data_IF_301004273695
#
_entry.id   IF_301004273695
#
_cell.length_a   1.000
_cell.length_b   1.000
_cell.length_c   1.000
_cell.angle_alpha   90.00
_cell.angle_beta   90.00
_cell.angle_gamma   90.00
#
_symmetry.space_group_name_H-M   'P 1'
#
loop_
_entity.id
_entity.type
_entity.pdbx_description
1 polymer ?
#
# COMPACT_ATOMS: atom_id res chain seq x y z
N UNK A 1 -15.63 -6.20 -7.07
CA UNK A 1 -15.22 -7.41 -7.52
C UNK A 1 -13.41 -7.52 -6.44
N UNK A 2 -13.23 -8.41 -5.62
CA UNK A 2 -12.08 -8.22 -5.04
C UNK A 2 -10.95 -9.72 -5.04
N UNK A 3 -10.04 -9.33 -6.01
CA UNK A 3 -8.93 -10.46 -6.15
C UNK A 3 -8.02 -10.45 -5.32
N UNK A 4 -7.85 -12.12 -4.81
CA UNK A 4 -6.86 -12.72 -4.06
C UNK A 4 -6.14 -13.40 -4.22
N UNK A 5 -4.49 -13.53 -3.34
CA UNK A 5 -3.60 -14.86 -3.76
C UNK A 5 -3.48 -15.34 -2.25
N UNK A 6 -3.58 -16.40 -2.39
CA UNK A 6 -3.29 -17.12 -0.95
C UNK A 6 -2.64 -18.34 -1.12
N UNK A 7 -2.04 -19.16 -0.04
CA UNK A 7 -1.94 -20.59 0.31
C UNK A 7 -2.68 -21.13 0.96
N UNK A 8 -2.84 -22.87 0.46
CA UNK A 8 -3.28 -23.49 1.41
C UNK A 8 -3.19 -24.16 1.22
N UNK A 9 -2.95 -25.38 2.02
CA UNK A 9 -2.19 -27.07 2.28
C UNK A 9 -0.83 -26.85 1.69
N UNK A 10 0.04 -25.69 1.43
CA UNK A 10 1.31 -25.84 0.64
C UNK A 10 0.96 -25.39 -0.40
N UNK A 11 -0.17 -25.08 -1.64
CA UNK A 11 -0.19 -24.63 -2.93
C UNK A 11 -0.68 -23.34 -2.77
N UNK A 12 -0.63 -22.38 -3.88
CA UNK A 12 -0.62 -20.96 -4.27
C UNK A 12 -1.99 -21.20 -4.94
N UNK A 13 -2.98 -20.18 -4.78
CA UNK A 13 -4.01 -20.09 -5.26
C UNK A 13 -4.26 -18.73 -5.78
N UNK A 14 -5.10 -18.46 -6.78
CA UNK A 14 -5.65 -17.10 -6.91
C UNK A 14 -7.50 -17.05 -7.37
N UNK A 15 -7.57 -15.99 -6.65
CA UNK A 15 -9.18 -16.37 -7.23
C UNK A 15 -10.09 -14.66 -6.64
N UNK A 16 -11.15 -15.18 -6.33
CA UNK A 16 -11.77 -14.10 -5.63
C UNK A 16 -12.48 -14.09 -3.96
N UNK A 17 -12.23 -13.09 -3.23
CA UNK A 17 -13.06 -12.81 -1.86
C UNK A 17 -14.27 -12.25 -1.89
N UNK A 18 -15.27 -12.94 -1.25
CA UNK A 18 -16.58 -12.48 -0.65
C UNK A 18 -17.46 -12.72 0.81
N UNK A 19 -16.66 -11.63 1.40
CA UNK A 19 -17.26 -11.88 2.51
C UNK A 19 -16.24 -12.53 3.16
N UNK A 20 -16.57 -13.71 4.45
CA UNK A 20 -15.14 -14.65 5.10
C UNK A 20 -14.65 -15.85 3.83
N UNK A 21 -15.37 -15.84 2.54
CA UNK A 21 -14.99 -16.96 1.93
C UNK A 21 -13.87 -16.45 0.50
N UNK A 22 -13.44 -17.60 -0.10
CA UNK A 22 -12.37 -17.17 -0.88
C UNK A 22 -13.05 -18.63 -2.00
N UNK A 23 -12.57 -18.03 -2.99
CA UNK A 23 -13.10 -18.65 -4.29
C UNK A 23 -11.77 -18.71 -5.12
N UNK A 24 -11.06 -19.81 -5.42
CA UNK A 24 -10.08 -20.14 -6.74
C UNK A 24 -10.67 -20.52 -8.02
N UNK A 25 -9.84 -20.11 -8.86
CA UNK A 25 -9.87 -20.21 -10.16
C UNK A 25 -10.67 -21.92 -10.47
N UNK A 26 -10.14 -22.67 -10.06
CA UNK A 26 -10.85 -24.02 -10.24
C UNK A 26 -11.94 -24.72 -9.42
N UNK A 27 -12.77 -23.91 -9.07
CA UNK A 27 -13.97 -24.15 -8.09
C UNK A 27 -13.72 -24.37 -6.71
N UNK A 28 -12.40 -24.25 -5.98
CA UNK A 28 -12.44 -24.64 -4.70
C UNK A 28 -13.00 -23.55 -3.85
N UNK A 29 -13.34 -23.35 -2.57
CA UNK A 29 -13.91 -22.74 -1.58
C UNK A 29 -13.59 -23.17 -0.05
N UNK A 30 -12.42 -21.80 0.17
CA UNK A 30 -11.85 -22.08 1.46
C UNK A 30 -12.45 -20.93 2.49
N UNK A 31 -12.37 -21.18 3.73
CA UNK A 31 -12.58 -20.18 4.34
C UNK A 31 -11.04 -19.15 4.72
N UNK A 32 -11.32 -17.40 5.22
CA UNK A 32 -10.29 -16.35 5.49
C UNK A 32 -9.46 -16.85 6.25
N UNK A 33 -10.14 -17.56 7.66
CA UNK A 33 -9.43 -18.57 8.39
C UNK A 33 -8.18 -19.21 8.59
N UNK A 34 -8.53 -20.06 7.38
CA UNK A 34 -7.63 -20.95 6.87
C UNK A 34 -6.62 -20.81 6.10
N UNK A 35 -6.19 -20.04 5.26
CA UNK A 35 -5.37 -19.47 4.54
C UNK A 35 -4.37 -18.63 5.10
N UNK A 36 -3.32 -18.76 4.42
CA UNK A 36 -2.19 -17.71 4.63
C UNK A 36 -2.08 -17.50 3.37
N UNK A 37 -2.65 -15.80 3.68
CA UNK A 37 -2.19 -14.35 2.39
C UNK A 37 -1.24 -14.45 1.77
N UNK A 38 -1.18 -14.03 0.60
CA UNK A 38 0.10 -13.10 -0.35
C UNK A 38 -0.29 -11.97 -0.80
N UNK A 39 0.66 -11.35 -0.91
CA UNK A 39 0.56 -10.27 -1.61
C UNK A 39 -0.55 -10.57 -2.35
N UNK A 40 -1.25 -9.75 -3.01
CA UNK A 40 -2.45 -9.66 -4.02
C UNK A 40 -1.70 -9.84 -5.67
N UNK A 41 -0.67 -9.63 -5.86
CA UNK A 41 -0.22 -9.15 -6.59
C UNK A 41 1.42 -9.07 -6.71
N UNK A 42 2.18 -9.53 -7.70
CA UNK A 42 3.43 -9.61 -8.18
C UNK A 42 4.29 -8.40 -9.12
N UNK A 43 3.76 -7.32 -8.17
CA UNK A 43 4.73 -6.00 -8.96
C UNK A 43 6.14 -6.04 -9.44
N UNK A 44 6.61 -5.82 -11.10
CA UNK A 44 7.88 -5.43 -11.30
C UNK A 44 8.82 -4.23 -10.57
N UNK A 45 8.08 -3.18 -10.17
CA UNK A 45 7.92 -2.10 -9.36
C UNK A 45 7.12 -1.69 -8.35
N UNK A 46 7.24 -0.73 -7.25
CA UNK A 46 6.67 -0.43 -6.42
C UNK A 46 7.37 1.06 -6.29
N UNK A 47 6.04 2.06 -6.59
CA UNK A 47 6.56 3.30 -6.46
C UNK A 47 6.10 4.02 -5.54
N UNK A 48 6.48 4.50 -4.48
CA UNK A 48 5.61 5.69 -3.40
C UNK A 48 5.68 7.42 -3.65
N UNK A 49 4.89 7.78 -3.68
CA UNK A 49 4.57 9.47 -3.43
C UNK A 49 5.06 10.07 -1.90
N UNK A 50 6.16 10.54 -1.90
CA UNK A 50 6.57 11.56 -1.00
C UNK A 50 5.01 12.65 -0.47
N UNK A 51 5.00 13.18 0.25
CA UNK A 51 4.11 14.37 0.69
C UNK A 51 2.54 14.34 -0.20
N UNK A 52 2.18 13.18 -0.43
CA UNK A 52 0.71 13.71 -1.41
C UNK A 52 -0.50 13.41 -0.69
N UNK A 53 -0.63 14.06 0.94
CA UNK A 53 -1.39 14.70 1.68
C UNK A 53 -1.26 16.35 2.19
N UNK A 54 -2.54 16.66 2.07
CA UNK A 54 -2.24 17.92 2.50
C UNK A 54 -1.99 18.51 3.95
N UNK A 55 -2.54 17.82 4.69
CA UNK A 55 -2.48 17.53 6.47
C UNK A 55 -1.48 16.71 7.02
N UNK A 56 -0.34 16.05 5.62
CA UNK A 56 0.41 15.10 6.21
C UNK A 56 1.72 16.86 6.01
N UNK A 57 1.68 16.81 4.92
CA UNK A 57 2.33 18.42 4.22
C UNK A 57 2.48 19.39 5.67
N UNK A 58 1.25 19.91 6.12
CA UNK A 58 0.69 20.54 6.96
C UNK A 58 1.77 20.07 8.57
N UNK A 59 1.35 18.58 8.77
CA UNK A 59 2.14 18.55 9.94
C UNK A 59 3.62 18.37 10.10
N UNK A 60 4.74 18.40 8.88
CA UNK A 60 5.50 18.43 8.79
C UNK A 60 6.38 19.66 8.27
N UNK A 61 5.30 20.57 8.47
CA UNK A 61 5.68 22.21 7.52
C UNK A 61 6.53 22.36 6.34
N UNK A 62 6.47 21.56 5.63
CA UNK A 62 6.86 21.27 4.38
C UNK A 62 5.68 21.25 3.16
N UNK A 63 6.26 22.13 2.18
CA UNK A 63 5.46 22.69 1.01
C UNK A 63 5.56 21.78 0.07
N UNK A 64 4.73 20.69 -0.18
CA UNK A 64 4.44 20.26 -1.98
C UNK A 64 5.10 21.13 -2.60
N UNK A 65 5.87 19.96 -4.03
CA UNK A 65 6.29 21.16 -5.12
C UNK A 65 4.98 20.87 -5.98
N UNK A 66 5.48 21.34 -7.32
CA UNK A 66 4.55 21.23 -8.22
C UNK A 66 3.89 20.35 -8.78
N UNK A 67 5.28 19.44 -8.66
CA UNK A 67 5.18 18.15 -9.58
C UNK A 67 5.55 16.85 -8.28
N UNK A 68 4.69 15.60 -8.69
CA UNK A 68 4.89 14.64 -7.76
C UNK A 68 6.59 14.12 -7.36
N UNK A 69 6.62 13.90 -6.01
CA UNK A 69 8.63 13.84 -5.36
C UNK A 69 8.08 12.18 -5.11
N UNK A 70 8.69 11.35 -5.94
CA UNK A 70 8.57 9.67 -5.78
C UNK A 70 9.59 9.66 -5.43
N UNK A 71 9.86 7.81 -4.82
CA UNK A 71 10.80 7.13 -4.69
C UNK A 71 10.13 5.31 -4.70
N UNK A 72 11.10 4.40 -5.03
CA UNK A 72 11.10 3.31 -5.27
C UNK A 72 11.12 2.54 -4.15
N UNK A 73 10.44 1.09 -3.85
CA UNK A 73 10.57 0.44 -2.72
C UNK A 73 10.92 -0.74 -3.39
N UNK A 74 11.84 -1.93 -3.33
CA UNK A 74 12.05 -3.00 -3.87
C UNK A 74 11.13 -3.69 -3.49
N UNK A 75 10.73 -4.94 -4.42
CA UNK A 75 9.93 -6.26 -4.49
C UNK A 75 9.95 -6.61 -2.98
N UNK A 76 10.90 -7.51 -2.80
CA UNK A 76 11.39 -7.81 -1.47
C UNK A 76 10.88 -7.44 -0.37
N UNK A 77 10.69 -6.23 -0.35
CA UNK A 77 9.95 -5.66 0.71
C UNK A 77 8.38 -6.09 0.84
N UNK A 78 7.92 -6.91 -0.06
CA UNK A 78 6.25 -7.68 -0.17
C UNK A 78 6.26 -8.47 0.74
N UNK A 79 4.82 -8.21 1.39
CA UNK A 79 4.56 -8.88 2.33
C UNK A 79 3.22 -9.38 2.64
N UNK A 80 2.32 -10.05 3.34
CA UNK A 80 0.61 -10.30 2.65
C UNK A 80 0.11 -10.07 4.37
N UNK A 81 -0.98 -9.85 3.84
CA UNK A 81 -2.51 -9.93 4.78
C UNK A 81 -1.85 -10.65 6.09
N UNK A 82 -1.74 -10.67 7.59
CA UNK A 82 -1.17 -11.11 8.40
C UNK A 82 -0.27 -11.94 8.45
N UNK A 83 1.23 -11.53 7.50
CA UNK A 83 2.42 -11.62 7.66
C UNK A 83 2.88 -10.52 8.82
N UNK A 84 4.39 -10.98 9.47
CA UNK A 84 4.95 -10.40 10.18
C UNK A 84 6.28 -8.91 10.00
N UNK A 85 5.51 -7.52 10.03
CA UNK A 85 6.59 -6.50 9.36
C UNK A 85 8.14 -6.99 10.71
N UNK A 86 9.18 -7.58 10.27
CA UNK A 86 10.37 -7.90 11.03
C UNK A 86 11.21 -6.27 11.58
N UNK A 87 10.90 -6.15 12.19
CA UNK A 87 11.76 -4.60 12.96
C UNK A 87 13.26 -5.05 12.93
N UNK A 88 14.07 -3.90 12.01
CA UNK A 88 15.25 -4.29 12.21
C UNK A 88 16.11 -4.12 13.54
N UNK A 89 17.47 -5.15 13.83
CA UNK A 89 18.01 -5.00 14.91
C UNK A 89 18.97 -3.76 14.98
N UNK A 90 18.93 -3.26 13.91
CA UNK A 90 19.78 -1.87 13.50
C UNK A 90 18.60 -0.58 13.38
N UNK A 91 17.55 -0.30 13.85
CA UNK A 91 16.77 0.52 13.13
C UNK A 91 16.32 1.14 14.81
N UNK A 92 16.45 2.21 15.36
CA UNK A 92 15.78 2.73 16.43
C UNK A 92 14.20 2.82 16.19
N UNK A 93 14.07 3.96 15.10
CA UNK A 93 12.39 4.41 14.71
C UNK A 93 11.87 3.66 13.80
N UNK A 94 11.38 3.55 13.98
CA UNK A 94 10.50 2.82 12.51
C UNK A 94 9.00 3.27 12.69
N UNK A 95 8.10 3.74 11.92
CA UNK A 95 7.15 3.88 11.80
C UNK A 95 5.93 2.82 10.47
N UNK A 96 4.72 3.22 11.13
CA UNK A 96 3.44 2.81 9.56
C UNK A 96 3.41 3.74 9.08
N UNK A 97 2.71 4.19 7.69
CA UNK A 97 2.54 4.85 6.73
C UNK A 97 1.12 4.10 6.30
N UNK A 98 0.08 4.30 6.67
CA UNK A 98 -1.24 3.46 5.99
C UNK A 98 -1.88 4.26 4.76
N UNK A 99 -1.84 3.40 3.06
CA UNK A 99 -1.56 4.06 2.05
C UNK A 99 -2.83 3.11 1.47
N UNK A 100 -3.89 4.53 0.65
CA UNK A 100 -4.27 3.59 -0.63
C UNK A 100 -3.20 3.44 -1.42
N UNK A 101 -3.12 2.28 -2.38
CA UNK A 101 -2.47 1.68 -3.47
C UNK A 101 -3.15 1.70 -4.65
N UNK A 102 -2.47 1.85 -5.34
CA UNK A 102 -3.01 1.66 -6.75
C UNK A 102 -2.55 0.70 -7.41
N UNK A 103 -3.27 -0.42 -8.26
CA UNK A 103 -2.88 -1.67 -9.05
C UNK A 103 -3.11 -1.24 -10.48
N UNK A 104 -1.45 -1.41 -11.12
CA UNK A 104 -1.60 -1.22 -12.95
C UNK A 104 -2.35 -2.50 -13.25
N UNK A 105 -3.29 -2.68 -14.26
CA UNK A 105 -3.54 -3.26 -15.04
C UNK A 105 -3.75 -3.85 -16.37
N UNK A 106 -2.93 -2.89 -16.89
CA UNK A 106 -2.34 -2.88 -18.02
C UNK A 106 -1.04 -2.33 -18.41
N UNK A 107 -0.34 -2.66 -19.65
CA UNK A 107 1.01 -1.88 -19.78
C UNK A 107 0.56 0.00 -19.91
N UNK A 108 0.99 0.74 -19.42
CA UNK A 108 0.71 1.91 -19.34
C UNK A 108 1.77 2.69 -19.27
N UNK A 109 1.78 3.78 -20.60
CA UNK A 109 3.15 4.73 -21.12
C UNK A 109 2.09 5.96 -21.94
N UNK A 110 2.55 7.14 -21.86
CA UNK A 110 2.32 8.38 -21.97
C UNK A 110 0.47 8.42 -22.00
N UNK A 111 -0.40 8.12 -21.00
CA UNK A 111 -1.33 7.98 -20.38
C UNK A 111 -1.82 9.39 -20.03
N UNK A 112 -2.90 10.10 -20.64
CA UNK A 112 -3.28 11.26 -20.00
C UNK A 112 -3.91 10.93 -18.56
N UNK A 113 -4.42 12.11 -18.09
CA UNK A 113 -4.82 11.89 -16.75
C UNK A 113 -6.64 11.38 -16.50
N UNK A 114 -7.06 11.80 -17.77
CA UNK A 114 -8.38 11.90 -18.09
C UNK A 114 -8.91 9.97 -18.49
N UNK A 115 -7.98 9.49 -18.79
CA UNK A 115 -7.75 8.16 -19.39
C UNK A 115 -7.55 7.33 -18.56
N UNK A 116 -6.42 8.16 -17.69
CA UNK A 116 -5.53 6.92 -16.17
C UNK A 116 -5.84 5.56 -15.73
N UNK A 117 -7.80 6.40 -15.63
CA UNK A 117 -7.80 5.46 -14.16
C UNK A 117 -8.96 3.71 -15.24
N UNK A 118 -8.70 4.35 -16.94
CA UNK A 118 -9.15 2.98 -17.56
C UNK A 118 -7.65 1.67 -17.43
N UNK A 119 -6.56 2.31 -17.07
CA UNK A 119 -5.45 1.64 -16.94
C UNK A 119 -5.37 0.85 -15.28
N UNK A 120 -6.26 1.07 -14.59
CA UNK A 120 -5.88 0.74 -12.90
C UNK A 120 -6.68 -0.20 -13.40
N UNK A 121 -6.33 -1.66 -12.13
CA UNK A 121 -7.09 -2.89 -12.22
C UNK A 121 -7.61 -2.46 -10.77
N UNK A 122 -7.36 -1.71 -10.08
CA UNK A 122 -8.26 -1.58 -8.83
C UNK A 122 -7.00 -1.26 -7.80
N UNK A 123 -7.69 -1.23 -6.23
CA UNK A 123 -7.09 -0.92 -5.35
C UNK A 123 -6.85 -1.67 -3.70
N UNK A 124 -6.00 -1.64 -3.43
CA UNK A 124 -5.56 -2.57 -2.34
C UNK A 124 -5.07 -1.46 -0.93
N UNK A 125 -4.99 -2.09 0.29
CA UNK A 125 -4.13 -1.31 1.20
C UNK A 125 -3.00 -1.87 1.68
N UNK A 126 -2.06 -0.65 1.57
CA UNK A 126 -0.34 -1.00 2.10
C UNK A 126 -0.19 0.08 3.54
N UNK A 127 1.21 -0.36 3.36
CA UNK A 127 1.79 0.11 5.07
C UNK A 127 3.25 0.68 4.19
N UNK A 128 3.21 1.68 3.97
CA UNK A 128 4.87 1.69 3.83
C UNK A 128 5.55 2.06 5.00
N UNK A 129 5.79 0.79 5.45
CA UNK A 129 6.85 0.77 6.72
C UNK A 129 8.11 1.61 6.39
N UNK A 130 8.94 2.54 7.73
CA UNK A 130 9.13 3.38 7.45
C UNK A 130 10.57 3.80 8.37
N UNK A 131 12.11 2.79 8.36
CA UNK A 131 12.99 3.65 9.77
C UNK A 131 13.45 4.73 9.68
N UNK A 132 12.61 5.93 10.24
CA UNK A 132 13.32 6.93 10.03
C UNK A 132 14.44 7.73 10.46
N UNK A 133 15.62 7.03 11.13
CA UNK A 133 16.88 6.67 11.18
C UNK A 133 17.88 6.58 10.23
N UNK A 134 17.31 6.29 9.30
CA UNK A 134 17.61 6.11 7.95
C UNK A 134 17.57 7.83 6.82
N UNK A 135 16.04 8.23 7.04
CA UNK A 135 16.11 9.65 6.62
C UNK A 135 16.75 10.70 6.75
N UNK A 136 17.91 10.99 6.14
CA UNK A 136 18.84 11.98 6.96
C UNK A 136 18.67 13.37 6.29
N UNK A 137 18.16 13.51 4.71
CA UNK A 137 17.66 14.85 4.56
C UNK A 137 17.29 14.45 2.96
N UNK A 138 16.49 15.79 2.05
CA UNK A 138 15.48 15.36 1.06
C UNK A 138 16.62 15.45 -0.03
N UNK A 139 17.90 15.21 -0.03
CA UNK A 139 18.87 15.05 -1.16
C UNK A 139 18.91 13.38 -1.61
N UNK A 140 18.56 12.80 -0.28
CA UNK A 140 19.41 11.23 -0.13
C UNK A 140 17.79 10.53 -0.97
N UNK A 141 17.95 9.30 -1.91
CA UNK A 141 16.95 8.66 -2.04
C UNK A 141 16.37 7.50 -0.59
N UNK A 142 15.32 7.48 -0.15
CA UNK A 142 15.28 7.00 1.20
C UNK A 142 15.23 5.05 0.96
N UNK A 143 16.24 5.13 0.16
CA UNK A 143 16.38 3.45 -0.21
C UNK A 143 16.51 2.06 1.19
N UNK A 144 17.57 2.81 1.81
CA UNK A 144 17.30 1.81 2.85
C UNK A 144 16.54 2.05 4.53
N UNK A 145 15.83 3.48 4.21
CA UNK A 145 14.56 4.11 5.29
C UNK A 145 13.63 3.02 4.89
N UNK A 146 13.10 2.43 3.59
CA UNK A 146 12.11 1.73 2.84
C UNK A 146 11.98 0.59 2.24
N UNK A 147 13.48 0.35 2.17
CA UNK A 147 13.95 -0.96 1.44
C UNK A 147 13.82 -2.35 2.33
N UNK A 148 13.89 -2.06 3.28
CA UNK A 148 13.65 -3.44 3.92
C UNK A 148 13.04 -4.20 3.94
N UNK A 149 13.53 -5.87 4.35
CA UNK A 149 12.58 -6.69 3.52
C UNK A 149 11.34 -6.87 4.85
N UNK A 150 9.93 -7.30 4.31
CA UNK A 150 9.14 -7.03 4.91
C UNK A 150 8.30 -5.45 5.14
N UNK A 151 8.75 -4.26 4.52
CA UNK A 151 8.44 -2.87 4.72
C UNK A 151 7.52 -2.41 4.22
N UNK A 152 6.62 -3.48 3.16
CA UNK A 152 5.57 -3.49 2.81
C UNK A 152 4.61 -4.36 2.78
N UNK A 153 3.66 -4.04 3.58
CA UNK A 153 2.59 -5.21 3.60
C UNK A 153 1.74 -4.72 2.73
N UNK A 154 1.02 -5.51 2.09
CA UNK A 154 0.03 -5.22 1.07
C UNK A 154 -1.11 -6.26 0.98
N UNK A 155 -2.52 -5.67 0.58
CA UNK A 155 -3.67 -7.13 0.74
C UNK A 155 -4.64 -6.17 1.62
N UNK A 156 -5.39 -7.27 2.11
CA UNK A 156 -5.74 -8.54 1.90
C UNK A 156 -5.77 -8.98 -0.08
N UNK A 157 -6.41 -7.84 -0.48
CA UNK A 157 -7.05 -8.15 -1.87
C UNK A 157 -7.35 -7.00 -2.72
N UNK A 158 -7.39 -7.04 -4.04
CA UNK A 158 -7.31 -5.88 -4.87
C UNK A 158 -9.25 -5.81 -4.89
N UNK A 159 -9.26 -4.76 -4.43
CA UNK A 159 -10.96 -4.55 -4.92
C UNK A 159 -10.74 -3.57 -6.42
N UNK A 160 -11.90 -3.65 -7.06
CA UNK A 160 -11.68 -3.81 -8.63
C UNK A 160 -11.79 -1.99 -8.60
N UNK A 161 -11.39 -1.54 -9.68
CA UNK A 161 -11.65 -0.14 -9.56
C UNK A 161 -13.00 -0.01 -10.29
N UNK A 162 -13.81 -0.63 -10.67
CA UNK A 162 -15.27 -0.03 -11.15
C UNK A 162 -16.16 -0.10 -9.91
N UNK A 163 -15.60 -0.75 -8.54
CA UNK A 163 -16.26 -0.98 -7.27
C UNK A 163 -15.95 0.27 -6.48
N UNK A 164 -15.09 0.83 -6.51
CA UNK A 164 -14.55 2.38 -5.86
C UNK A 164 -14.92 3.61 -6.25
N UNK A 165 -15.74 3.84 -5.39
CA UNK A 165 -15.51 5.73 -5.59
C UNK A 165 -14.68 6.48 -5.56
N UNK A 166 -13.30 6.83 -5.89
CA UNK A 166 -12.44 7.81 -5.54
C UNK A 166 -13.07 9.53 -5.54
N UNK A 167 -14.01 9.53 -6.30
CA UNK A 167 -14.40 11.15 -6.48
C UNK A 167 -15.21 11.52 -5.09
N UNK A 168 -15.72 10.06 -4.16
CA UNK A 168 -16.34 10.50 -3.18
C UNK A 168 -15.14 10.83 -1.45
N UNK A 169 -14.37 9.83 -2.04
CA UNK A 169 -13.25 9.83 -1.00
C UNK A 169 -13.55 8.56 -0.26
N UNK A 170 -12.53 7.66 0.09
CA UNK A 170 -11.72 7.19 0.55
C UNK A 170 -11.47 7.57 2.27
N UNK A 171 -12.41 6.92 3.15
CA UNK A 171 -11.76 7.11 4.69
C UNK A 171 -10.32 5.95 5.02
N UNK A 172 -9.38 6.82 5.38
CA UNK A 172 -8.09 5.58 5.96
C UNK A 172 -8.36 5.74 7.50
N UNK A 173 -8.02 5.05 7.71
CA UNK A 173 -7.68 4.58 9.19
C UNK A 173 -6.68 3.95 9.42
N UNK A 174 -5.61 4.00 10.84
CA UNK A 174 -5.00 3.52 10.77
C UNK A 174 -4.82 3.32 12.47
N UNK A 175 -4.55 2.20 13.19
CA UNK A 175 -4.69 1.87 14.35
C UNK A 175 -3.85 1.09 14.58
N UNK A 176 -3.11 1.43 15.80
CA UNK A 176 -2.11 0.72 16.45
C UNK A 176 -2.49 0.02 17.69
N UNK A 177 -2.49 -1.43 17.63
CA UNK A 177 -3.55 -2.33 19.15
C UNK A 177 -4.63 -2.02 19.27
N UNK A 178 -5.41 -1.46 17.96
CA UNK A 178 -6.79 -0.88 18.67
C UNK A 178 -6.59 0.03 18.92
N UNK A 179 -5.79 1.09 19.17
CA UNK A 179 -6.27 2.72 19.11
C UNK A 179 -5.88 3.27 18.07
N UNK A 180 -6.54 4.06 17.96
CA UNK A 180 -6.77 5.09 16.13
C UNK A 180 -5.03 5.56 16.61
N UNK A 181 -4.49 6.16 15.46
CA UNK A 181 -3.46 6.71 15.04
C UNK A 181 -3.31 7.96 13.91
N UNK A 182 -3.85 7.29 12.86
CA UNK A 182 -4.18 7.97 11.57
C UNK A 182 -5.91 7.95 11.31
N UNK A 183 -6.24 9.09 11.42
CA UNK A 183 -7.47 9.56 10.30
C UNK A 183 -7.64 10.54 9.35
N UNK A 184 -7.89 9.99 8.07
CA UNK A 184 -7.59 10.74 7.10
C UNK A 184 -8.32 10.58 5.72
N UNK A 185 -8.46 11.13 4.52
CA UNK A 185 -9.42 10.84 3.31
C UNK A 185 -8.68 11.51 2.07
N UNK A 186 -8.79 10.13 1.03
CA UNK A 186 -8.17 10.46 0.05
C UNK A 186 -8.28 12.24 -1.15
N UNK A 187 -9.60 12.26 -0.67
CA UNK A 187 -9.92 13.86 -0.95
C UNK A 187 -8.77 14.99 -0.36
N UNK A 188 -8.12 14.65 0.50
CA UNK A 188 -6.68 15.92 0.97
C UNK A 188 -5.75 15.18 -0.12
N UNK A 189 -6.09 14.39 -0.92
CA UNK A 189 -4.26 14.30 -1.92
C UNK A 189 -4.32 15.53 -2.91
N UNK A 190 -3.17 16.24 -3.14
CA UNK A 190 -2.51 17.10 -3.54
C UNK A 190 -2.44 16.64 -5.16
N UNK A 191 -1.59 15.45 -5.13
CA UNK A 191 -1.96 14.65 -7.11
C UNK A 191 -2.86 13.89 -7.13
N UNK A 192 -4.50 13.74 -7.67
CA UNK A 192 -5.03 12.53 -7.93
C UNK A 192 -4.56 11.30 -8.55
N UNK A 193 -4.83 9.75 -8.90
CA UNK A 193 -4.70 8.55 -9.00
C UNK A 193 -4.66 9.18 -10.40
N UNK A 194 -5.87 9.83 -11.02
CA UNK A 194 -5.41 10.51 -12.76
C UNK A 194 -3.81 10.90 -12.88
N UNK A 195 -3.53 11.85 -12.34
CA UNK A 195 -2.30 12.91 -12.60
C UNK A 195 -1.41 12.11 -12.01
N UNK A 196 -1.12 11.25 -10.98
CA UNK A 196 0.21 9.95 -10.73
C UNK A 196 0.27 9.27 -11.66
N UNK A 197 -0.59 8.54 -12.65
CA UNK A 197 -0.49 7.95 -13.29
C UNK A 197 -0.06 8.75 -14.94
N UNK A 198 -0.62 9.66 -14.95
CA UNK A 198 -0.33 10.86 -16.39
C UNK A 198 1.39 10.49 -16.04
N UNK A 199 1.82 11.36 -15.08
CA UNK A 199 3.22 12.13 -14.21
C UNK A 199 4.31 10.82 -14.23
N UNK A 200 3.53 9.33 -13.97
CA UNK A 200 4.46 8.37 -14.16
C UNK A 200 4.71 7.95 -15.76
N UNK A 201 3.73 7.65 -16.32
CA UNK A 201 3.65 6.77 -17.44
C UNK A 201 4.56 8.09 -18.89
N UNK A 202 4.47 9.31 -18.45
CA UNK A 202 4.80 10.17 -19.32
C UNK A 202 6.84 9.90 -19.51
N UNK A 203 7.44 8.96 -18.31
CA UNK A 203 8.50 8.96 -18.12
C UNK A 203 9.33 7.41 -18.40
N UNK A 204 8.40 6.51 -17.59
CA UNK A 204 8.31 5.13 -17.53
C UNK A 204 7.33 4.29 -17.94
N UNK A 205 7.62 3.06 -18.70
CA UNK A 205 6.37 2.30 -18.47
C UNK A 205 5.97 1.59 -17.02
N UNK A 206 4.47 1.66 -16.82
CA UNK A 206 4.73 1.22 -16.07
C UNK A 206 3.45 -0.61 -16.74
N UNK A 207 3.54 -1.37 -15.96
CA UNK A 207 3.29 -2.87 -16.49
C UNK A 207 2.44 -3.56 -15.16
N UNK A 208 1.44 -4.15 -16.06
CA UNK A 208 0.56 -5.01 -15.04
C UNK A 208 1.36 -5.18 -13.73
N UNK A 209 0.45 -5.29 -12.69
CA UNK A 209 0.72 -5.51 -11.20
C UNK A 209 1.53 -4.46 -10.60
N UNK A 210 2.22 -3.71 -11.52
CA UNK A 210 2.58 -2.45 -10.67
C UNK A 210 2.09 -1.59 -9.75
N UNK A 211 2.43 -1.79 -8.51
CA UNK A 211 2.10 -0.70 -7.22
C UNK A 211 2.49 0.66 -7.05
N UNK A 212 1.35 1.63 -7.03
CA UNK A 212 2.02 2.97 -6.71
C UNK A 212 1.05 3.01 -5.05
N UNK A 213 2.07 3.73 -4.20
CA UNK A 213 1.52 3.99 -3.00
C UNK A 213 1.33 5.64 -2.80
N UNK A 214 0.29 6.09 -2.82
CA UNK A 214 -0.44 7.01 -3.08
C UNK A 214 0.06 8.67 -1.90
N UNK A 215 0.94 7.90 -1.07
CA UNK A 215 1.30 8.41 0.51
C UNK A 215 0.03 8.15 1.78
N UNK A 216 0.48 8.43 2.55
CA UNK A 216 -0.19 8.47 3.89
C UNK A 216 -0.87 10.00 4.52
N UNK A 217 -1.96 9.61 5.29
CA UNK A 217 -2.32 11.07 5.62
C UNK A 217 -1.73 11.62 7.38
N UNK A 218 -1.70 12.22 8.25
CA UNK A 218 -1.11 12.62 9.10
C UNK A 218 -1.53 11.73 10.06
N UNK A 219 -0.42 11.46 11.11
CA UNK A 219 -0.59 11.11 12.50
C UNK A 219 0.67 9.46 12.21
N UNK A 220 1.28 9.91 11.56
CA UNK A 220 2.44 8.32 11.98
C UNK A 220 3.22 9.14 13.40
N UNK A 221 3.46 7.37 13.30
CA UNK A 221 4.03 7.49 14.59
C UNK A 221 4.92 6.10 14.76
N UNK A 222 5.40 5.98 15.99
CA UNK A 222 6.60 4.71 16.37
C UNK A 222 5.63 3.16 16.60
N UNK A 223 6.75 2.20 15.66
CA UNK A 223 5.78 0.81 16.40
C UNK A 223 7.33 0.52 17.23
N UNK A 224 6.30 -0.81 17.63
CA UNK A 224 7.64 -1.50 18.22
C UNK A 224 7.13 -3.04 18.18
N UNK A 225 8.21 -3.84 18.21
CA UNK A 225 8.15 -5.61 18.01
C UNK A 225 6.69 -6.01 19.48
N UNK A 226 6.02 -6.83 19.33
CA UNK A 226 5.02 -6.84 19.96
C UNK A 226 3.20 -6.67 19.44
N UNK A 227 3.51 -5.01 18.19
CA UNK A 227 2.68 -4.37 18.11
C UNK A 227 1.87 -5.21 16.94
N UNK A 228 0.43 -4.51 17.07
CA UNK A 228 -0.73 -4.99 15.92
C UNK A 228 -0.42 -3.71 15.09
N UNK A 229 -0.48 -3.74 14.03
CA UNK A 229 -0.62 -2.67 12.80
C UNK A 229 -2.06 -3.08 11.98
N UNK A 230 -3.20 -2.47 12.12
CA UNK A 230 -4.62 -2.50 11.29
C UNK A 230 -4.55 -1.14 10.17
N UNK A 231 -4.54 -1.48 9.18
CA UNK A 231 -4.94 0.04 8.24
C UNK A 231 -6.36 -0.72 7.58
N UNK A 232 -7.21 0.18 7.90
CA UNK A 232 -8.55 -0.15 7.04
C UNK A 232 -8.75 0.92 5.78
N UNK A 233 -8.90 0.74 4.46
CA UNK A 233 -9.46 1.92 4.00
C UNK A 233 -11.19 1.47 3.27
N UNK A 234 -12.25 2.17 3.56
CA UNK A 234 -13.57 2.04 3.58
C UNK A 234 -13.79 1.87 1.50
N UNK A 235 -14.64 0.62 1.97
CA UNK A 235 -15.08 -0.42 0.39
C UNK A 235 -13.75 -1.45 -0.06
N UNK A 236 -12.54 -1.20 0.56
CA UNK A 236 -11.37 -2.13 -0.12
C UNK A 236 -11.11 -3.58 1.11
N UNK A 237 -11.00 -2.62 2.26
CA UNK A 237 -10.79 -3.60 3.66
C UNK A 237 -10.16 -3.20 4.35
N UNK A 238 -9.20 -4.48 5.36
CA UNK A 238 -8.40 -4.46 6.65
C UNK A 238 -7.61 -5.40 5.89
N UNK A 239 -6.09 -4.24 6.23
CA UNK A 239 -4.82 -4.50 6.41
C UNK A 239 -4.76 -5.12 7.65
N UNK A 240 -3.70 -6.25 8.09
CA UNK A 240 -3.34 -6.58 9.66
C UNK A 240 -1.96 -7.38 9.18
N UNK A 241 -1.44 -6.81 10.53
CA UNK A 241 0.03 -6.92 10.72
C UNK A 241 0.87 -7.09 11.60
N UNK A 242 1.23 -8.29 11.85
CA UNK A 242 1.67 -8.36 13.44
C UNK A 242 3.96 -7.58 13.76
N UNK A 243 4.19 -6.76 14.41
CA UNK A 243 5.44 -6.28 14.28
C UNK A 243 6.64 -7.43 15.23
N UNK A 244 7.07 -7.97 14.90
CA UNK A 244 8.25 -8.98 15.48
C UNK A 244 9.74 -8.47 15.44
N UNK A 245 10.59 -9.06 16.30
CA UNK A 245 11.80 -8.77 16.29
C UNK A 245 12.50 -9.58 15.22
N UNK A 246 13.65 -8.93 15.00
CA UNK A 246 14.79 -9.58 13.48
C UNK A 246 14.89 -10.76 14.02
N UNK A 247 15.51 -11.04 15.92
CA UNK A 247 16.06 -11.99 16.59
C UNK A 247 15.12 -11.96 18.46
#
# INVERSE_FOLDING_TARGET
>A
MKYVRFVFSGKEHTGTAEGKRLFDENGGDYSVDEVRFLPPVRPSKIIGLVLNYRDHADELGLSPGESPLIFLKPPNTLIGHMENIIYPSGAAYVHYEGELAVVIGRKTRNVRSSDALNFVRGYTVANDVTARDFITNTFRPPVKAKGFDTFCPLGPWVASAEDIDLDGGLQIRTTVNGEVKQEGSTLMFIHTVGEIVEFLSAFMTLYEDDIILTGTPRGISPIKPGDVVDVDIEGIGRLTNRVASEY
#
